data_IF_876759531953
#
_entry.id   IF_876759531953
#
_cell.length_a   1.000
_cell.length_b   1.000
_cell.length_c   1.000
_cell.angle_alpha   90.00
_cell.angle_beta   90.00
_cell.angle_gamma   90.00
#
_symmetry.space_group_name_H-M   'P 1'
#
loop_
_entity.id
_entity.type
_entity.pdbx_description
1 polymer ?
#
# COMPACT_ATOMS: atom_id res chain seq x y z
N UNK A 1 8.16 -14.40 10.96
CA UNK A 1 7.41 -15.55 10.26
C UNK A 1 7.70 -16.60 10.52
N UNK A 2 8.18 -17.19 11.41
CA UNK A 2 7.77 -18.66 12.13
C UNK A 2 8.21 -19.91 11.29
N UNK A 3 9.35 -19.80 10.18
CA UNK A 3 9.71 -20.89 9.04
C UNK A 3 11.11 -21.38 9.65
N UNK A 4 11.04 -22.50 9.10
CA UNK A 4 12.68 -22.93 9.74
C UNK A 4 13.98 -22.27 8.80
N UNK A 5 15.11 -22.11 9.32
CA UNK A 5 16.10 -21.42 8.99
C UNK A 5 16.53 -21.98 7.79
N UNK A 6 16.24 -23.04 7.36
CA UNK A 6 16.72 -23.29 6.16
C UNK A 6 15.86 -23.32 4.92
N UNK A 7 14.24 -22.89 5.23
CA UNK A 7 13.67 -22.69 4.45
C UNK A 7 13.98 -20.91 3.59
N UNK A 8 14.28 -20.44 4.45
CA UNK A 8 14.77 -18.90 3.99
C UNK A 8 15.97 -18.44 3.07
N UNK A 9 17.08 -19.95 2.57
CA UNK A 9 17.63 -19.89 1.63
C UNK A 9 16.96 -21.30 0.62
N UNK A 10 15.68 -21.90 1.11
CA UNK A 10 15.73 -23.49 -0.10
C UNK A 10 13.71 -23.03 -0.80
N UNK A 11 13.64 -22.22 -0.07
CA UNK A 11 11.78 -21.96 -0.24
C UNK A 11 11.70 -20.57 -0.79
N UNK A 12 10.63 -19.66 -1.71
CA UNK A 12 10.49 -18.46 -1.76
C UNK A 12 9.48 -17.99 -0.65
N UNK A 13 8.59 -16.85 -1.03
CA UNK A 13 7.86 -16.16 0.14
C UNK A 13 6.97 -16.90 0.73
N UNK A 14 5.98 -17.39 0.03
CA UNK A 14 4.99 -18.10 0.07
C UNK A 14 4.93 -18.71 0.86
N UNK A 15 5.28 -19.84 1.52
CA UNK A 15 5.98 -20.52 2.47
C UNK A 15 6.02 -19.27 3.99
N UNK A 16 6.33 -18.30 4.20
CA UNK A 16 6.38 -17.39 5.38
C UNK A 16 4.65 -16.88 5.07
N UNK A 17 4.55 -16.22 4.10
CA UNK A 17 3.04 -16.35 4.28
C UNK A 17 1.73 -17.11 4.88
N UNK A 18 1.85 -18.61 4.56
CA UNK A 18 1.43 -19.51 4.75
C UNK A 18 1.75 -19.48 6.22
N UNK A 19 2.95 -19.65 6.55
CA UNK A 19 3.30 -19.93 7.71
C UNK A 19 2.82 -19.35 8.84
N UNK A 20 2.55 -17.80 8.74
CA UNK A 20 1.72 -16.88 9.51
C UNK A 20 0.27 -16.76 9.62
N UNK A 21 -0.05 -16.95 8.48
CA UNK A 21 -1.51 -17.14 8.55
C UNK A 21 -1.99 -18.53 9.07
N UNK A 22 -1.38 -19.34 9.04
CA UNK A 22 -2.01 -20.62 9.92
C UNK A 22 -1.66 -20.76 11.39
N UNK A 23 -0.46 -19.82 11.99
CA UNK A 23 -0.58 -19.65 13.06
C UNK A 23 -1.62 -18.66 13.22
N UNK A 24 -1.84 -17.86 12.92
CA UNK A 24 -3.08 -16.88 13.12
C UNK A 24 -5.17 -17.29 13.20
N UNK A 25 -4.91 -18.48 12.22
CA UNK A 25 -5.67 -19.43 11.90
C UNK A 25 -6.19 -19.87 13.36
N UNK A 26 -5.00 -20.43 13.57
CA UNK A 26 -5.39 -21.54 14.83
C UNK A 26 -5.50 -20.32 16.14
N UNK A 27 -4.79 -18.95 16.59
CA UNK A 27 -4.88 -18.24 17.42
C UNK A 27 -6.68 -18.11 17.41
N UNK A 28 -7.10 -17.92 16.45
CA UNK A 28 -8.53 -17.54 15.85
C UNK A 28 -9.50 -18.76 15.75
N UNK A 29 -9.39 -19.91 15.90
CA UNK A 29 -10.16 -21.61 15.69
C UNK A 29 -10.94 -21.52 14.59
N UNK A 30 -9.47 -20.88 13.25
CA UNK A 30 -9.87 -20.87 12.14
C UNK A 30 -9.09 -22.16 11.14
N UNK A 31 -9.69 -23.11 9.87
CA UNK A 31 -9.51 -23.88 8.95
C UNK A 31 -8.99 -23.20 7.94
N UNK A 32 -8.15 -23.50 7.03
CA UNK A 32 -7.40 -22.71 6.01
C UNK A 32 -8.00 -23.83 4.93
N UNK A 33 -8.87 -23.48 4.03
CA UNK A 33 -9.30 -24.38 2.84
C UNK A 33 -8.21 -24.96 1.75
N UNK A 34 -8.34 -25.81 1.30
CA UNK A 34 -7.40 -26.54 0.22
C UNK A 34 -7.87 -26.01 -1.10
N UNK A 35 -6.94 -24.62 -1.54
CA UNK A 35 -7.84 -24.50 -2.77
C UNK A 35 -6.51 -25.30 -4.34
N UNK A 36 -7.27 -25.89 -4.67
CA UNK A 36 -6.32 -26.00 -6.04
C UNK A 36 -6.13 -24.69 -7.15
N UNK A 37 -4.54 -25.37 -7.57
CA UNK A 37 -4.21 -24.18 -9.12
C UNK A 37 -5.00 -24.12 -9.78
N UNK A 38 -5.88 -22.69 -10.09
CA UNK A 38 -6.30 -23.00 -11.49
C UNK A 38 -5.50 -21.68 -12.05
N UNK A 39 -6.02 -21.56 -13.49
CA UNK A 39 -5.94 -21.05 -14.52
C UNK A 39 -6.95 -19.19 -14.13
N UNK A 40 -6.99 -18.08 -13.89
CA UNK A 40 -7.66 -16.98 -13.26
C UNK A 40 -7.36 -15.70 -14.16
N UNK A 41 -7.70 -15.08 -14.21
CA UNK A 41 -8.43 -14.09 -15.02
C UNK A 41 -6.53 -13.04 -14.46
N UNK A 42 -6.32 -12.27 -15.25
CA UNK A 42 -5.45 -11.05 -14.87
C UNK A 42 -6.43 -9.74 -14.31
N UNK A 43 -5.90 -9.12 -13.23
CA UNK A 43 -6.47 -7.70 -12.86
C UNK A 43 -5.37 -6.70 -13.18
N UNK A 44 -6.11 -5.74 -12.96
CA UNK A 44 -5.54 -3.91 -13.25
C UNK A 44 -4.57 -4.06 -11.94
N UNK A 45 -3.44 -3.69 -12.16
CA UNK A 45 -2.39 -3.50 -11.26
C UNK A 45 -2.78 -2.00 -10.83
N UNK A 46 -1.20 -1.50 -10.39
CA UNK A 46 -0.95 -0.35 -10.01
C UNK A 46 -0.65 0.98 -10.94
N UNK A 47 -1.42 2.13 -11.46
CA UNK A 47 -1.68 3.06 -12.00
C UNK A 47 -0.23 3.84 -11.78
N UNK A 48 -0.09 4.55 -13.14
CA UNK A 48 1.36 5.00 -13.43
C UNK A 48 0.83 6.55 -14.07
N UNK A 49 0.93 7.60 -13.25
CA UNK A 49 0.59 8.71 -14.15
C UNK A 49 1.31 9.46 -15.27
N UNK A 50 0.49 9.92 -16.22
CA UNK A 50 0.91 10.21 -17.40
C UNK A 50 2.06 11.11 -17.31
N UNK A 51 3.37 10.90 -17.89
CA UNK A 51 4.60 11.70 -17.82
C UNK A 51 4.44 12.93 -18.40
N UNK A 52 4.56 14.10 -17.95
CA UNK A 52 4.80 15.88 -18.17
C UNK A 52 6.39 15.35 -18.69
N UNK A 53 6.42 14.90 -19.81
CA UNK A 53 7.99 14.80 -20.45
C UNK A 53 8.95 15.90 -20.42
N UNK A 54 10.29 15.77 -20.19
CA UNK A 54 11.12 16.85 -20.33
C UNK A 54 12.49 16.82 -19.69
N UNK A 55 13.22 18.27 -19.75
CA UNK A 55 14.48 18.26 -18.38
C UNK A 55 13.87 19.40 -17.73
N UNK A 56 14.02 19.24 -16.73
CA UNK A 56 13.50 19.90 -15.25
C UNK A 56 14.87 20.64 -14.85
N UNK A 57 15.16 21.84 -15.11
CA UNK A 57 16.39 22.29 -14.61
C UNK A 57 15.73 23.25 -13.62
N UNK A 58 14.71 22.91 -12.48
CA UNK A 58 14.03 23.04 -11.14
C UNK A 58 14.06 22.11 -10.15
N UNK A 59 14.28 22.20 -8.85
CA UNK A 59 14.05 21.23 -7.75
C UNK A 59 12.88 20.44 -8.03
N UNK A 60 12.70 18.67 -8.17
CA UNK A 60 11.34 18.11 -8.08
C UNK A 60 11.32 17.25 -6.78
N UNK A 61 10.28 17.86 -6.32
CA UNK A 61 9.67 16.59 -5.06
C UNK A 61 9.42 15.39 -5.15
N UNK A 62 9.83 14.24 -4.37
CA UNK A 62 9.48 13.37 -4.89
C UNK A 62 8.48 12.93 -2.89
N UNK A 63 6.98 12.20 -3.20
CA UNK A 63 6.45 12.25 -2.22
C UNK A 63 6.33 10.45 -2.00
N UNK A 64 6.39 9.70 -1.54
CA UNK A 64 5.84 7.98 -1.39
C UNK A 64 5.23 7.49 -0.41
N UNK A 65 4.54 6.47 -0.31
CA UNK A 65 3.39 6.07 0.36
C UNK A 65 4.11 5.14 1.23
N UNK A 66 4.73 5.17 2.68
CA UNK A 66 5.19 3.74 3.29
C UNK A 66 4.45 3.23 3.45
N UNK A 67 4.77 2.04 2.56
CA UNK A 67 4.46 0.91 2.45
C UNK A 67 2.58 0.52 2.19
N UNK A 68 2.66 1.24 1.07
CA UNK A 68 0.97 1.61 0.45
C UNK A 68 0.21 0.23 0.72
N UNK A 69 0.61 -0.82 -0.02
CA UNK A 69 -0.25 -2.04 -0.40
C UNK A 69 -0.61 -2.54 1.05
N UNK A 70 0.51 -2.85 1.78
CA UNK A 70 0.36 -3.10 3.46
C UNK A 70 -0.21 -2.34 4.33
N UNK A 71 -0.24 -0.85 3.77
CA UNK A 71 -1.42 -0.16 4.75
C UNK A 71 -2.90 -0.23 3.88
N UNK A 72 -2.75 0.04 2.93
CA UNK A 72 -4.40 -0.09 2.45
C UNK A 72 -5.28 -1.28 2.93
N UNK A 73 -4.57 -2.85 3.17
CA UNK A 73 -5.17 -3.70 3.74
C UNK A 73 -5.15 -3.60 5.49
N UNK A 74 -4.23 -3.29 6.07
CA UNK A 74 -4.88 -2.46 7.44
C UNK A 74 -6.21 -1.98 7.53
N UNK A 75 -5.58 -0.56 6.91
CA UNK A 75 -6.32 0.55 7.07
C UNK A 75 -7.91 0.00 6.74
N UNK A 76 -8.13 -0.60 5.92
CA UNK A 76 -9.51 -1.17 5.25
C UNK A 76 -10.04 -2.51 5.64
N UNK A 77 -9.13 -3.06 6.42
CA UNK A 77 -9.34 -4.29 7.11
C UNK A 77 -9.65 -5.71 5.71
N UNK A 78 -8.87 -5.53 4.44
CA UNK A 78 -9.09 -6.60 3.64
C UNK A 78 -8.02 -7.70 4.10
N UNK A 79 -9.18 -8.92 4.17
CA UNK A 79 -9.02 -10.06 4.12
C UNK A 79 -10.14 -11.44 4.44
N UNK A 80 -9.21 -12.66 3.64
CA UNK A 80 -10.15 -13.78 3.57
C UNK A 80 -11.24 -13.78 4.10
N UNK A 81 -10.91 -13.24 5.26
CA UNK A 81 -12.03 -13.74 6.87
C UNK A 81 -12.83 -12.52 7.01
N UNK A 82 -12.71 -10.88 6.08
CA UNK A 82 -14.12 -10.36 6.23
C UNK A 82 -14.47 -9.79 5.06
N UNK A 83 -13.76 -10.52 3.82
CA UNK A 83 -14.52 -10.70 2.36
C UNK A 83 -16.31 -11.38 2.42
N UNK A 84 -17.08 -10.53 1.48
CA UNK A 84 -18.52 -10.61 2.06
C UNK A 84 -18.45 -11.38 0.16
N UNK A 85 -18.42 -12.79 0.29
CA UNK A 85 -17.98 -13.32 -1.01
C UNK A 85 -19.21 -13.02 -2.49
N UNK A 86 -18.99 -12.71 -3.52
CA UNK A 86 -19.45 -12.82 -4.47
C UNK A 86 -20.50 -14.49 -4.69
N UNK A 87 -20.01 -15.19 -4.08
CA UNK A 87 -20.77 -16.49 -4.32
C UNK A 87 -21.77 -16.40 -2.94
N UNK A 88 -21.90 -15.63 -2.24
CA UNK A 88 -22.64 -15.78 -0.95
C UNK A 88 -23.59 -15.16 -1.29
N UNK A 89 -23.41 -13.72 -1.81
CA UNK A 89 -23.91 -12.58 -2.33
C UNK A 89 -24.84 -13.22 -3.72
N UNK A 90 -24.33 -13.67 -4.48
CA UNK A 90 -25.98 -14.35 -5.39
C UNK A 90 -26.68 -15.56 -5.02
N UNK A 91 -25.98 -16.23 -3.95
CA UNK A 91 -27.09 -17.46 -3.06
C UNK A 91 -27.78 -16.91 -2.59
N UNK A 92 -27.58 -15.69 -1.58
CA UNK A 92 -28.68 -15.09 -0.68
C UNK A 92 -29.84 -14.41 -1.37
N UNK A 93 -29.45 -14.13 -3.11
CA UNK A 93 -30.28 -13.49 -3.66
C UNK A 93 -29.71 -11.99 -3.99
N UNK A 94 -28.66 -11.54 -3.59
CA UNK A 94 -28.23 -9.64 -3.45
C UNK A 94 -27.37 -9.95 -2.25
N UNK A 95 -27.03 -8.85 -2.67
CA UNK A 95 -25.98 -8.37 -1.27
C UNK A 95 -26.68 -7.37 0.10
N UNK A 96 -28.06 -7.00 -0.21
CA UNK A 96 -29.42 -6.39 1.02
C UNK A 96 -29.57 -7.41 1.49
N UNK A 97 -29.95 -8.83 0.94
CA UNK A 97 -30.43 -9.92 1.41
C UNK A 97 -29.12 -10.65 2.06
N UNK A 98 -27.89 -10.71 1.96
CA UNK A 98 -27.12 -11.26 2.22
C UNK A 98 -26.27 -10.13 3.81
N UNK A 99 -26.51 -9.07 4.00
CA UNK A 99 -26.62 -8.06 4.61
C UNK A 99 -27.57 -8.57 6.32
N UNK A 100 -28.67 -8.65 5.26
CA UNK A 100 -29.67 -8.95 6.66
C UNK A 100 -29.76 -10.46 7.05
N UNK A 101 -28.99 -11.56 6.60
CA UNK A 101 -28.99 -12.31 7.24
C UNK A 101 -27.47 -12.39 8.69
N UNK A 102 -26.51 -11.54 8.53
CA UNK A 102 -25.90 -10.74 8.96
C UNK A 102 -26.22 -10.17 10.04
N UNK A 103 -27.16 -9.54 9.88
CA UNK A 103 -27.77 -8.87 10.69
C UNK A 103 -26.73 -7.09 10.51
N UNK A 104 -26.34 -6.96 9.36
CA UNK A 104 -25.42 -6.42 9.42
C UNK A 104 -25.74 -4.76 8.70
N UNK A 105 -25.49 -3.64 9.61
CA UNK A 105 -26.20 -2.35 8.89
C UNK A 105 -25.21 -1.38 7.93
N UNK A 106 -25.72 -0.39 7.62
CA UNK A 106 -24.85 0.28 6.40
C UNK A 106 -23.32 0.41 6.81
N UNK A 107 -22.83 0.70 8.47
CA UNK A 107 -22.05 1.34 8.46
C UNK A 107 -20.83 0.31 9.43
N UNK A 108 -21.66 -1.17 8.94
CA UNK A 108 -20.52 -2.62 9.14
C UNK A 108 -19.92 -3.07 8.12
N UNK A 109 -19.75 -2.38 6.75
CA UNK A 109 -19.22 -3.04 6.06
C UNK A 109 -18.06 -1.53 4.70
N UNK A 110 -17.98 -2.04 3.73
CA UNK A 110 -16.86 -0.86 3.07
C UNK A 110 -17.64 -1.68 1.41
N UNK A 111 -17.47 -0.79 0.40
CA UNK A 111 -17.95 -1.10 -1.09
C UNK A 111 -16.37 -0.90 -1.55
N UNK A 112 -15.31 -1.82 -2.08
CA UNK A 112 -14.05 -1.16 -2.78
C UNK A 112 -14.64 -0.62 -4.23
N UNK A 113 -13.39 0.01 -4.62
CA UNK A 113 -13.50 1.14 -6.06
C UNK A 113 -13.95 -0.71 -7.16
N UNK A 114 -13.22 -1.60 -6.70
CA UNK A 114 -13.53 -3.10 -7.69
C UNK A 114 -15.06 -3.51 -7.60
N UNK A 115 -15.86 -2.87 -6.64
CA UNK A 115 -16.82 -3.39 -6.34
C UNK A 115 -17.03 -4.21 -5.27
N UNK A 116 -16.37 -5.18 -4.74
CA UNK A 116 -15.99 -6.21 -3.60
C UNK A 116 -16.53 -5.17 -2.48
N UNK A 117 -16.97 -6.20 -1.44
CA UNK A 117 -17.46 -5.62 0.06
C UNK A 117 -16.83 -6.72 0.95
N UNK A 118 -16.70 -6.18 2.22
CA UNK A 118 -15.80 -6.30 3.03
C UNK A 118 -16.12 -5.53 4.32
N UNK A 119 -16.41 -6.58 5.15
CA UNK A 119 -16.79 -5.91 6.80
C UNK A 119 -15.76 -5.32 7.48
N UNK A 120 -15.92 -4.47 8.20
CA UNK A 120 -15.29 -3.25 8.91
C UNK A 120 -14.67 -4.49 10.49
N UNK A 121 -13.49 -3.63 11.02
CA UNK A 121 -12.68 -4.06 12.08
C UNK A 121 -13.81 -4.21 13.09
N UNK A 122 -14.96 -3.72 13.55
CA UNK A 122 -15.67 -3.67 14.71
C UNK A 122 -16.58 -5.13 15.10
N UNK A 123 -16.83 -5.77 13.14
CA UNK A 123 -17.52 -7.15 13.32
C UNK A 123 -16.29 -7.52 13.11
N UNK A 124 -15.68 -7.64 12.40
CA UNK A 124 -14.29 -8.78 12.64
C UNK A 124 -12.97 -8.25 12.16
N UNK A 125 -11.94 -8.45 13.16
CA UNK A 125 -10.68 -8.04 12.77
C UNK A 125 -9.64 -9.33 11.73
N UNK A 126 -9.32 -8.50 10.78
CA UNK A 126 -8.80 -9.96 9.07
C UNK A 126 -7.43 -10.49 9.62
N UNK A 127 -7.38 -11.79 9.10
CA UNK A 127 -6.13 -12.23 9.88
C UNK A 127 -4.96 -11.29 8.95
N UNK A 128 -4.61 -11.32 7.59
CA UNK A 128 -4.30 -10.79 7.26
C UNK A 128 -3.42 -8.92 7.84
N UNK A 129 -4.64 -8.46 7.91
CA UNK A 129 -4.20 -7.16 9.13
C UNK A 129 -3.61 -7.29 10.00
N UNK A 130 -3.78 -8.74 10.85
CA UNK A 130 -2.95 -8.73 12.02
C UNK A 130 -1.63 -9.70 11.93
N UNK A 131 -1.31 -9.94 10.67
CA UNK A 131 0.04 -10.28 10.37
C UNK A 131 0.76 -9.37 9.97
N UNK A 132 0.23 -7.89 8.84
CA UNK A 132 0.90 -7.14 8.28
C UNK A 132 0.86 -6.23 9.25
N UNK A 133 0.19 -5.63 10.41
CA UNK A 133 0.29 -4.83 11.59
C UNK A 133 1.66 -5.54 12.54
N UNK A 134 1.95 -6.57 12.42
CA UNK A 134 3.67 -7.14 13.24
C UNK A 134 4.87 -7.07 12.20
N UNK A 135 4.46 -7.64 10.91
CA UNK A 135 5.89 -6.72 9.92
C UNK A 135 5.59 -5.05 9.49
N UNK A 136 4.99 -4.41 10.07
CA UNK A 136 4.99 -2.65 9.99
C UNK A 136 5.70 -2.48 10.95
N UNK A 137 5.41 -3.22 12.37
CA UNK A 137 5.87 -2.69 13.27
C UNK A 137 7.22 -3.01 13.82
N UNK A 138 7.11 -4.60 13.33
CA UNK A 138 9.15 -5.11 13.15
C UNK A 138 10.03 -4.08 11.98
N UNK A 139 9.21 -3.71 11.45
CA UNK A 139 9.82 -2.35 10.55
C UNK A 139 10.26 -1.28 10.97
N UNK A 140 9.43 -0.94 11.64
CA UNK A 140 9.30 0.29 12.42
C UNK A 140 10.36 0.13 13.19
N UNK A 141 10.34 -0.65 14.05
CA UNK A 141 11.61 -0.98 14.82
C UNK A 141 13.39 -1.06 14.08
N UNK A 142 13.07 -1.50 13.28
CA UNK A 142 14.26 -1.69 12.47
C UNK A 142 14.90 -0.41 11.58
N UNK A 143 13.91 0.63 11.37
CA UNK A 143 14.16 1.92 10.66
C UNK A 143 14.82 2.75 12.19
N UNK A 144 13.95 2.43 13.16
CA UNK A 144 14.43 3.79 14.30
C UNK A 144 15.42 2.85 14.74
N UNK A 145 16.25 2.02 14.65
CA UNK A 145 17.84 1.54 15.22
C UNK A 145 18.37 1.56 13.82
N UNK A 146 18.14 1.86 12.66
CA UNK A 146 18.78 2.32 11.63
C UNK A 146 19.32 3.60 11.41
N UNK A 147 18.26 4.66 12.02
CA UNK A 147 17.93 5.96 12.38
C UNK A 147 18.94 6.85 13.39
N UNK A 148 18.97 5.71 14.66
CA UNK A 148 20.14 5.45 15.92
C UNK A 148 21.62 5.43 15.24
N UNK A 149 21.45 4.64 14.40
CA UNK A 149 23.20 3.96 14.37
C UNK A 149 24.01 4.99 13.39
N UNK A 150 25.29 4.89 14.09
CA UNK A 150 26.51 6.06 13.62
C UNK A 150 27.35 4.98 12.63
N UNK A 151 27.64 4.19 13.08
CA UNK A 151 28.29 3.26 12.28
C UNK A 151 28.24 3.26 10.67
N UNK A 152 28.71 3.73 9.75
CA UNK A 152 28.19 3.35 8.01
C UNK A 152 27.80 2.24 8.01
N UNK A 153 29.06 0.82 8.32
CA UNK A 153 28.49 -0.05 7.96
C UNK A 153 27.79 -0.72 8.19
N UNK A 154 27.06 -0.81 9.38
CA UNK A 154 25.55 -0.99 10.64
C UNK A 154 24.70 -0.86 10.24
N UNK A 155 24.54 0.60 9.50
CA UNK A 155 23.41 1.57 9.14
C UNK A 155 23.07 0.44 7.37
N UNK A 156 23.59 0.60 7.14
CA UNK A 156 23.83 -0.14 5.76
C UNK A 156 22.70 -1.66 6.16
N UNK A 157 23.83 -2.54 6.89
CA UNK A 157 23.11 -3.59 7.31
C UNK A 157 21.56 -3.37 7.72
N UNK A 158 21.52 -2.15 8.80
CA UNK A 158 20.03 -2.24 8.80
C UNK A 158 19.09 -2.23 7.83
N UNK A 159 19.61 -1.70 7.07
CA UNK A 159 18.97 -1.20 5.95
C UNK A 159 18.30 -2.13 5.12
N UNK A 160 19.23 -3.30 5.05
CA UNK A 160 18.84 -4.42 4.34
C UNK A 160 17.91 -5.14 4.99
N UNK A 161 18.17 -5.14 6.45
CA UNK A 161 17.03 -5.77 7.32
C UNK A 161 15.53 -5.44 7.34
N UNK A 162 15.40 -4.17 6.62
CA UNK A 162 14.23 -2.97 7.00
C UNK A 162 13.04 -3.43 5.38
N UNK A 163 14.49 -3.23 4.06
CA UNK A 163 14.27 -3.71 3.41
C UNK A 163 13.51 -5.63 3.17
N UNK A 164 14.18 -6.24 3.82
CA UNK A 164 13.56 -7.59 3.87
C UNK A 164 12.22 -7.84 4.37
N UNK A 165 12.13 -6.35 5.56
CA UNK A 165 10.37 -6.85 6.02
C UNK A 165 9.80 -5.87 5.14
N UNK A 166 9.76 -4.89 4.74
CA UNK A 166 9.17 -4.23 3.12
C UNK A 166 8.94 -5.02 2.39
N UNK A 167 9.72 -6.45 1.85
CA UNK A 167 9.43 -7.46 0.80
C UNK A 167 8.58 -8.33 1.20
N UNK A 168 8.67 -8.52 3.00
CA UNK A 168 8.00 -9.49 2.97
C UNK A 168 6.37 -9.17 3.59
N UNK A 169 6.56 -7.63 3.84
CA UNK A 169 5.21 -7.26 4.23
C UNK A 169 4.22 -7.44 2.31
N UNK A 170 5.04 -6.87 1.50
CA UNK A 170 4.39 -6.26 -0.03
C UNK A 170 3.88 -8.10 -0.30
N UNK A 171 4.59 -9.24 0.37
CA UNK A 171 4.82 -10.90 -0.49
C UNK A 171 3.34 -11.04 -0.14
N UNK A 172 2.84 -10.42 1.04
CA UNK A 172 1.29 -10.99 1.57
C UNK A 172 0.28 -10.42 0.54
N UNK A 173 0.51 -9.13 0.07
CA UNK A 173 -0.48 -8.94 -0.87
C UNK A 173 -0.29 -9.62 -2.03
N UNK A 174 1.13 -9.47 -2.85
CA UNK A 174 1.30 -10.66 -4.03
C UNK A 174 0.83 -12.07 -3.59
N UNK A 175 0.60 -12.81 -2.49
CA UNK A 175 0.38 -13.75 -2.46
C UNK A 175 -1.24 -14.27 -2.25
N UNK A 176 -1.83 -12.82 -2.59
CA UNK A 176 -3.71 -12.66 -2.18
C UNK A 176 -3.48 -13.13 -4.07
N UNK A 177 -2.75 -12.11 -5.10
CA UNK A 177 -2.89 -12.13 -6.09
C UNK A 177 -2.70 -13.03 -7.16
N UNK A 178 -1.38 -14.29 -6.15
CA UNK A 178 -0.99 -15.33 -6.58
C UNK A 178 -1.61 -15.92 -7.41
N UNK A 179 -2.39 -16.34 -8.70
CA UNK A 179 -2.85 -17.41 -9.52
C UNK A 179 -2.49 -19.10 -9.06
N UNK A 180 -0.96 -19.00 -9.61
CA UNK A 180 0.09 -20.34 -8.55
C UNK A 180 0.32 -20.13 -7.49
N UNK A 181 -0.76 -20.29 -6.48
CA UNK A 181 -0.84 -19.89 -4.97
C UNK A 181 -1.66 -21.25 -4.36
N UNK A 182 -1.52 -21.14 -3.00
CA UNK A 182 -2.46 -21.86 -2.29
C UNK A 182 -3.68 -21.36 -2.10
N UNK A 183 -3.96 -20.05 -2.17
CA UNK A 183 -4.99 -18.98 -1.68
C UNK A 183 -4.92 -18.06 -2.13
N UNK A 184 -5.51 -17.73 -3.82
CA UNK A 184 -5.71 -16.95 -4.44
C UNK A 184 -7.03 -16.40 -4.04
N UNK A 185 -6.98 -14.68 -4.16
CA UNK A 185 -8.48 -14.28 -4.00
C UNK A 185 -7.97 -12.77 -4.71
N UNK A 186 -8.50 -12.83 -5.78
CA UNK A 186 -8.58 -11.35 -6.79
C UNK A 186 -9.25 -10.31 -6.18
N UNK A 187 -10.41 -10.81 -5.23
CA UNK A 187 -11.45 -9.33 -4.73
C UNK A 187 -10.53 -8.62 -4.13
N UNK A 188 -9.28 -9.60 -3.00
CA UNK A 188 -8.37 -8.99 -2.35
C UNK A 188 -7.39 -7.87 -3.65
N UNK A 189 -6.74 -8.61 -3.63
CA UNK A 189 -5.66 -8.05 -4.74
C UNK A 189 -6.22 -6.37 -5.65
N UNK A 190 -7.39 -6.92 -6.14
CA UNK A 190 -8.12 -5.93 -7.06
C UNK A 190 -8.28 -4.46 -5.96
N UNK A 191 -9.11 -5.41 -5.27
CA UNK A 191 -9.27 -3.99 -3.91
C UNK A 191 -7.91 -2.92 -3.84
N UNK A 192 -6.69 -3.81 -3.58
CA UNK A 192 -5.98 -2.82 -3.03
C UNK A 192 -5.57 -2.10 -4.11
N UNK A 193 -5.43 -2.92 -5.59
CA UNK A 193 -5.14 -2.27 -6.37
C UNK A 193 -5.98 -0.62 -6.77
N UNK A 194 -6.83 -1.33 -6.55
CA UNK A 194 -8.13 0.00 -6.89
C UNK A 194 -8.16 1.51 -5.94
N UNK A 195 -8.16 1.07 -4.52
CA UNK A 195 -7.40 1.86 -3.96
C UNK A 195 -6.15 2.18 -4.02
N UNK A 196 -5.59 1.82 -4.13
CA UNK A 196 -3.66 2.83 -4.60
C UNK A 196 -4.15 3.49 -5.91
N UNK A 197 -4.93 3.38 -6.69
CA UNK A 197 -5.31 4.29 -8.05
C UNK A 197 -5.52 5.54 -7.57
N UNK A 198 -7.20 5.13 -6.76
CA UNK A 198 -7.58 6.54 -6.28
C UNK A 198 -6.69 7.20 -5.25
N UNK A 199 -5.91 6.78 -4.53
CA UNK A 199 -5.14 7.65 -3.31
C UNK A 199 -4.20 8.22 -4.22
N UNK A 200 -3.45 7.69 -5.34
CA UNK A 200 -2.72 8.63 -6.47
C UNK A 200 -3.42 9.43 -7.04
N UNK A 201 -4.59 10.12 -7.37
CA UNK A 201 -5.08 10.46 -8.24
C UNK A 201 -5.65 12.01 -6.95
N UNK A 202 -6.67 11.12 -5.79
CA UNK A 202 -6.48 12.19 -4.31
C UNK A 202 -5.03 12.81 -4.19
N UNK A 203 -3.80 11.87 -4.46
CA UNK A 203 -2.79 13.25 -3.28
C UNK A 203 -2.61 13.93 -4.17
N UNK A 204 -2.45 13.60 -6.07
CA UNK A 204 -2.51 14.52 -7.14
C UNK A 204 -3.35 15.66 -6.59
N UNK A 205 -4.56 15.76 -6.70
CA UNK A 205 -4.97 16.42 -7.00
C UNK A 205 -5.07 17.39 -5.31
N UNK A 206 -5.07 17.16 -4.47
CA UNK A 206 -4.76 17.73 -2.78
C UNK A 206 -3.60 18.54 -3.14
N UNK A 207 -1.89 17.81 -3.73
CA UNK A 207 -1.43 18.71 -4.22
C UNK A 207 -1.51 19.58 -4.85
N UNK A 208 -1.96 19.34 -6.25
CA UNK A 208 -2.50 20.72 -7.02
C UNK A 208 -3.40 21.51 -6.64
N UNK A 209 -4.21 21.74 -5.17
CA UNK A 209 -5.13 22.23 -5.07
C UNK A 209 -4.67 23.07 -3.67
N UNK A 210 -3.53 22.10 -3.11
CA UNK A 210 -3.19 22.84 -1.86
C UNK A 210 -1.95 24.47 -1.84
N UNK A 211 -1.10 23.83 -2.99
CA UNK A 211 -0.07 24.29 -3.11
C UNK A 211 -0.42 25.40 -4.57
N UNK A 212 -0.80 26.73 -4.27
CA UNK A 212 -0.99 27.22 -5.45
C UNK A 212 -0.73 28.90 -4.94
N UNK A 213 -0.52 29.71 -5.64
CA UNK A 213 -0.78 31.11 -5.48
C UNK A 213 -1.65 31.50 -4.95
N UNK A 214 -2.86 31.13 -5.06
CA UNK A 214 -4.18 31.69 -3.97
C UNK A 214 -4.07 31.43 -3.09
N UNK A 215 -3.29 30.62 -2.59
CA UNK A 215 -3.51 29.73 -1.11
C UNK A 215 -2.01 30.88 -0.68
N UNK A 216 -1.30 31.77 -1.10
CA UNK A 216 0.01 31.90 -0.68
C UNK A 216 1.08 31.55 -0.98
N UNK A 217 1.44 30.41 -1.61
CA UNK A 217 2.49 29.96 -2.44
C UNK A 217 3.16 30.75 -3.18
N UNK A 218 4.81 30.98 -3.59
CA UNK A 218 5.24 31.52 -4.39
C UNK A 218 4.52 30.93 -5.78
N UNK A 219 4.64 29.76 -5.98
CA UNK A 219 4.25 29.06 -7.50
C UNK A 219 2.95 28.26 -7.44
N UNK A 220 2.02 27.46 -8.43
CA UNK A 220 1.29 27.17 -8.46
C UNK A 220 2.30 24.95 -8.68
N UNK A 221 1.94 24.20 -7.80
CA UNK A 221 2.27 23.53 -7.52
C UNK A 221 1.94 22.16 -8.76
N UNK A 222 2.39 21.64 -9.62
CA UNK A 222 1.98 20.49 -10.61
C UNK A 222 2.45 19.04 -10.24
N UNK A 223 1.83 18.06 -10.60
CA UNK A 223 2.30 16.85 -10.31
C UNK A 223 2.69 16.52 -11.32
N UNK A 224 4.47 16.12 -12.21
CA UNK A 224 4.69 16.09 -13.40
C UNK A 224 4.64 14.63 -13.61
N UNK A 225 5.00 13.69 -12.60
CA UNK A 225 4.65 12.48 -12.77
C UNK A 225 4.23 11.50 -11.55
N UNK A 226 4.09 10.33 -11.84
CA UNK A 226 3.58 9.08 -10.37
C UNK A 226 3.73 7.82 -11.06
N UNK A 227 4.17 7.10 -10.18
CA UNK A 227 4.30 5.20 -10.56
C UNK A 227 3.75 4.84 -8.90
N UNK A 228 2.74 3.97 -9.23
CA UNK A 228 1.97 3.40 -8.02
C UNK A 228 1.82 3.53 -6.87
N UNK A 229 2.88 4.19 -6.05
CA UNK A 229 3.02 4.53 -4.63
C UNK A 229 3.54 5.89 -4.51
N UNK A 230 4.38 6.47 -5.39
CA UNK A 230 4.95 7.69 -5.46
C UNK A 230 4.36 9.07 -6.25
N UNK A 231 4.59 9.89 -5.74
CA UNK A 231 4.17 11.34 -7.23
C UNK A 231 5.21 12.26 -6.83
N UNK A 232 5.79 13.03 -8.05
CA UNK A 232 6.69 13.47 -8.30
C UNK A 232 6.17 15.24 -8.55
N UNK A 233 6.22 16.16 -7.45
CA UNK A 233 5.48 17.53 -7.45
C UNK A 233 7.05 18.25 -8.09
N UNK A 234 6.15 19.16 -8.94
CA UNK A 234 7.29 20.75 -9.07
C UNK A 234 6.36 21.62 -7.91
N UNK A 235 7.03 22.27 -7.37
CA UNK A 235 6.33 23.27 -6.47
C UNK A 235 6.76 24.34 -7.14
N UNK A 236 7.56 24.64 -8.36
CA UNK A 236 8.21 25.92 -8.62
C UNK A 236 8.89 26.95 -7.92
N UNK A 237 10.04 26.41 -6.89
CA UNK A 237 10.74 26.98 -6.03
C UNK A 237 12.31 26.45 -6.82
N UNK A 238 13.40 27.35 -6.88
CA UNK A 238 14.76 27.50 -7.22
C UNK A 238 15.78 26.75 -6.31
N UNK A 239 15.43 26.46 -5.12
CA UNK A 239 16.03 25.78 -4.09
C UNK A 239 15.71 24.47 -3.91
N UNK A 240 16.71 23.76 -3.73
CA UNK A 240 16.60 22.30 -2.97
C UNK A 240 15.94 22.35 -1.58
N UNK A 241 16.05 22.99 -0.64
CA UNK A 241 15.80 23.49 0.54
C UNK A 241 14.13 23.71 0.69
N UNK A 242 13.77 24.96 -0.14
CA UNK A 242 12.58 24.92 -0.15
C UNK A 242 11.80 23.44 -0.46
N UNK A 243 12.26 22.98 -1.70
CA UNK A 243 11.68 21.77 -2.69
C UNK A 243 11.04 20.78 -0.88
N UNK A 244 12.39 20.73 -0.44
CA UNK A 244 12.38 19.75 0.38
C UNK A 244 11.40 19.88 1.59
N UNK A 245 11.36 21.60 2.10
CA UNK A 245 10.63 22.27 3.05
C UNK A 245 8.89 21.60 2.78
N UNK A 246 8.48 22.37 1.25
CA UNK A 246 7.14 22.04 0.58
C UNK A 246 7.15 20.43 0.40
N UNK A 247 7.92 19.67 -0.01
CA UNK A 247 7.73 18.39 -0.23
C UNK A 247 7.22 17.54 1.58
N UNK A 248 7.80 17.86 2.47
CA UNK A 248 8.00 17.67 3.96
C UNK A 248 5.93 17.92 4.48
N UNK A 249 5.71 19.54 4.36
CA UNK A 249 4.35 20.37 4.71
C UNK A 249 3.57 19.46 3.89
N UNK A 250 3.51 18.70 2.13
CA UNK A 250 2.64 18.13 1.68
C UNK A 250 2.85 17.11 1.77
N UNK A 251 4.00 15.90 2.47
CA UNK A 251 3.44 14.86 2.56
C UNK A 251 2.47 14.93 3.90
N UNK A 252 2.91 15.12 4.81
CA UNK A 252 2.36 15.84 6.29
C UNK A 252 0.41 16.02 6.09
N UNK A 253 0.28 17.11 5.36
CA UNK A 253 -1.11 17.36 4.86
C UNK A 253 -1.63 16.52 4.46
N UNK A 254 -1.61 15.70 3.02
CA UNK A 254 -1.72 14.17 2.38
C UNK A 254 -1.91 13.28 3.59
N UNK A 255 -0.89 13.01 4.48
CA UNK A 255 -1.03 11.81 4.99
C UNK A 255 -2.45 12.04 6.28
N UNK A 256 -2.82 13.07 6.74
CA UNK A 256 -3.98 13.85 7.31
C UNK A 256 -5.49 13.69 6.47
N UNK A 257 -5.12 13.01 5.13
CA UNK A 257 -6.44 12.98 4.50
C UNK A 257 -7.07 11.68 4.33
N UNK A 258 -5.78 10.72 4.72
CA UNK A 258 -6.33 9.01 4.54
C UNK A 258 -5.91 8.18 5.65
N UNK A 259 -6.92 7.45 5.91
CA UNK A 259 -7.07 6.74 7.03
C UNK A 259 -5.59 5.83 7.67
N UNK A 260 -6.07 5.73 8.51
CA UNK A 260 -4.53 5.22 9.62
C UNK A 260 -4.31 4.06 9.48
N UNK A 261 -3.20 3.01 8.84
CA UNK A 261 -2.14 3.94 9.12
C UNK A 261 -1.17 4.41 7.41
N UNK A 262 -1.99 4.52 6.60
CA UNK A 262 -1.32 5.01 5.50
C UNK A 262 -1.19 6.42 6.03
N UNK A 263 0.33 6.84 5.33
CA UNK A 263 1.06 7.64 5.26
C UNK A 263 2.44 7.53 4.04
N UNK A 264 1.44 9.40 3.74
CA UNK A 264 2.75 9.86 2.62
C UNK A 264 4.17 10.83 3.35
N UNK A 265 5.51 9.80 2.85
CA UNK A 265 6.37 10.76 3.32
C UNK A 265 7.51 10.76 2.34
N UNK A 266 7.96 12.19 2.29
CA UNK A 266 8.57 12.71 1.47
C UNK A 266 10.00 12.11 1.45
N UNK A 267 10.45 11.95 0.16
CA UNK A 267 11.65 11.28 0.30
C UNK A 267 13.21 11.32 -0.47
N UNK A 268 12.86 12.27 -1.39
CA UNK A 268 14.27 12.96 -2.23
C UNK A 268 13.96 13.96 -2.47
N UNK A 269 14.66 14.72 -3.59
CA UNK A 269 14.41 16.16 -4.36
C UNK A 269 15.55 15.68 -5.71
N UNK A 270 14.97 15.81 -6.48
CA UNK A 270 15.69 15.53 -7.95
C UNK A 270 16.30 17.07 -8.54
N UNK A 271 17.57 17.23 -8.79
CA UNK A 271 17.53 18.66 -9.37
C UNK A 271 19.14 18.45 -10.05
N UNK A 272 19.29 18.68 -11.18
CA UNK A 272 18.18 18.63 -12.64
C UNK A 272 17.40 17.20 -12.57
N UNK A 273 16.34 16.90 -13.02
CA UNK A 273 15.37 15.69 -13.72
C UNK A 273 15.26 15.83 -15.05
N UNK A 274 15.35 14.72 -15.44
CA UNK A 274 15.25 14.51 -16.89
C UNK A 274 14.05 13.11 -16.86
N UNK A 275 12.55 13.24 -17.34
CA UNK A 275 11.77 12.72 -17.48
C UNK A 275 11.79 12.47 -18.91
N UNK A 276 11.76 11.10 -19.42
CA UNK A 276 12.02 10.59 -20.67
C UNK A 276 10.53 9.82 -20.70
N UNK A 277 9.91 8.78 -19.96
CA UNK A 277 8.90 8.05 -20.18
C UNK A 277 8.35 7.49 -19.04
N UNK A 278 7.20 6.69 -18.93
CA UNK A 278 7.08 5.56 -17.87
C UNK A 278 8.00 5.27 -17.54
N UNK A 279 8.55 5.04 -16.07
CA UNK A 279 9.67 4.45 -15.43
C UNK A 279 10.91 4.17 -16.01
N UNK A 280 11.08 6.09 -16.97
CA UNK A 280 12.41 6.12 -17.52
C UNK A 280 12.94 7.66 -17.16
N UNK A 281 13.33 7.96 -16.30
CA UNK A 281 13.95 9.14 -15.76
C UNK A 281 15.20 9.10 -14.79
N UNK A 282 16.06 10.28 -14.86
CA UNK A 282 17.14 10.27 -14.13
C UNK A 282 17.30 11.38 -13.49
#
# INVERSE_FOLDING_TARGET
TGVPIAYLLKRGQQVKVISQLLRKAREHGLLLPTHRPGQGDEYVGGTVIEPRRGFYNEPIATLDFSSLYPSIMVAHNLCYTTLLRPEDISASGGIGSLLANYNLGPDDYIRTPTGAYFVKKHIRKGLLPCVLEQLLEARMKAKREMAAETDQFRRRVLDGRQLALKVSANSVYGFTGAHVGKLPCLEISSSISGFGREMIEETKRLLEEKFTTGNGYKSDAKVIYGDTDSVMCKFGVSTVEEAMQLGREGAEYISDKFLNPIKLEFEKVYFPYLLINKKRYA
#
